data_IF_453734668001
#
_entry.id   IF_453734668001
#
_cell.length_a   1.000
_cell.length_b   1.000
_cell.length_c   1.000
_cell.angle_alpha   90.00
_cell.angle_beta   90.00
_cell.angle_gamma   90.00
#
_symmetry.space_group_name_H-M   'P 1'
#
loop_
_entity.id
_entity.type
_entity.pdbx_description
1 polymer ?
#
# COMPACT_ATOMS: atom_id res chain seq x y z
N UNK A 1 17.27 -8.57 9.99
CA UNK A 1 15.89 -8.21 10.03
C UNK A 1 14.96 -8.25 8.96
N UNK A 2 13.99 -8.67 8.65
CA UNK A 2 13.45 -8.60 7.45
C UNK A 2 12.18 -7.22 7.52
N UNK A 3 12.33 -7.17 6.14
CA UNK A 3 11.12 -5.79 6.11
C UNK A 3 10.39 -6.19 4.65
N UNK A 4 8.96 -5.46 5.48
CA UNK A 4 7.62 -6.28 4.02
C UNK A 4 6.79 -4.62 3.85
N UNK A 5 6.58 -4.59 2.55
CA UNK A 5 5.84 -3.48 2.21
C UNK A 5 4.59 -4.36 2.09
N UNK A 6 3.19 -3.30 2.37
CA UNK A 6 2.22 -3.82 2.29
C UNK A 6 1.40 -2.58 1.66
N UNK A 7 0.75 -3.05 0.35
CA UNK A 7 0.50 -1.85 0.07
C UNK A 7 -1.43 -1.58 0.41
N UNK A 8 -1.78 -0.99 0.37
CA UNK A 8 -3.31 -0.54 0.26
C UNK A 8 -3.82 0.63 0.19
N UNK A 9 -4.97 0.14 -0.20
CA UNK A 9 -5.62 1.42 -1.32
C UNK A 9 -7.18 1.84 -0.47
N UNK A 10 -7.64 1.46 0.55
CA UNK A 10 -8.51 1.77 1.64
C UNK A 10 -10.12 1.61 1.04
N UNK A 11 -9.98 0.60 0.20
CA UNK A 11 -11.79 0.48 -0.40
C UNK A 11 -12.17 -0.59 -0.02
N UNK A 12 -11.94 -0.89 1.23
CA UNK A 12 -12.59 -2.08 2.27
C UNK A 12 -12.44 -3.23 2.17
N UNK A 13 -11.37 -3.66 1.21
CA UNK A 13 -10.90 -5.24 1.09
C UNK A 13 -9.60 -5.61 1.43
N UNK A 14 -8.70 -4.76 2.86
CA UNK A 14 -7.67 -4.78 3.33
C UNK A 14 -7.39 -6.00 4.16
N UNK A 15 -8.97 -6.18 4.63
CA UNK A 15 -8.59 -7.30 6.08
C UNK A 15 -8.19 -8.71 6.00
N UNK A 16 -8.26 -9.36 4.73
CA UNK A 16 -7.26 -10.36 4.35
C UNK A 16 -5.68 -9.89 4.06
N UNK A 17 -5.60 -8.35 3.19
CA UNK A 17 -4.46 -8.17 2.88
C UNK A 17 -3.34 -7.98 4.84
N UNK A 18 -4.21 -7.50 5.53
CA UNK A 18 -3.85 -7.05 6.95
C UNK A 18 -3.67 -8.43 7.68
N UNK A 19 -4.33 -9.24 7.41
CA UNK A 19 -3.99 -10.83 8.43
C UNK A 19 -3.07 -11.35 7.86
N UNK A 20 -2.98 -11.35 6.64
CA UNK A 20 -1.95 -11.92 5.77
C UNK A 20 -0.65 -11.70 6.32
N UNK A 21 -0.35 -9.99 6.34
CA UNK A 21 0.81 -9.06 6.47
C UNK A 21 1.00 -9.45 7.95
N UNK A 22 0.16 -9.61 9.06
CA UNK A 22 0.52 -10.03 10.21
C UNK A 22 0.94 -11.62 10.32
N UNK A 23 0.45 -12.43 9.71
CA UNK A 23 1.05 -13.50 9.66
C UNK A 23 2.44 -14.13 9.10
N UNK A 24 2.88 -12.87 8.06
CA UNK A 24 4.24 -13.08 7.38
C UNK A 24 4.83 -11.97 8.51
N UNK A 25 4.64 -11.00 9.16
CA UNK A 25 5.50 -10.34 10.16
C UNK A 25 5.65 -11.29 11.13
N UNK A 26 5.16 -11.75 11.89
CA UNK A 26 5.47 -12.80 12.99
C UNK A 26 6.11 -14.09 12.38
N UNK A 27 5.97 -14.59 11.28
CA UNK A 27 6.98 -15.88 10.32
C UNK A 27 8.57 -15.19 10.70
N UNK A 28 8.57 -14.05 10.02
CA UNK A 28 9.87 -13.34 9.83
C UNK A 28 10.24 -12.41 10.69
N UNK A 29 9.81 -12.01 11.72
CA UNK A 29 9.79 -10.94 12.86
C UNK A 29 10.44 -9.92 11.91
N UNK A 30 9.13 -9.62 11.03
CA UNK A 30 9.85 -8.87 10.21
C UNK A 30 8.88 -7.30 10.52
N UNK A 31 9.69 -5.68 9.76
CA UNK A 31 8.92 -4.93 10.15
C UNK A 31 7.64 -4.69 8.82
N UNK A 32 6.54 -3.72 9.24
CA UNK A 32 5.99 -3.87 8.20
C UNK A 32 5.55 -2.43 7.97
N UNK A 33 5.91 -1.83 6.48
CA UNK A 33 6.08 -0.79 5.94
C UNK A 33 4.60 -0.69 5.24
N UNK A 34 3.36 -0.06 5.90
CA UNK A 34 2.26 0.29 4.79
C UNK A 34 2.25 1.14 4.05
N UNK A 35 2.16 1.01 3.01
CA UNK A 35 2.13 2.10 2.01
C UNK A 35 0.78 2.23 1.60
N UNK A 36 0.69 3.36 1.67
CA UNK A 36 -0.92 4.09 0.61
C UNK A 36 -0.04 5.08 -0.73
N UNK A 37 -0.41 4.73 -1.52
CA UNK A 37 -0.48 5.54 -2.93
C UNK A 37 -1.52 6.59 -3.40
N UNK A 38 -1.31 7.88 -3.38
CA UNK A 38 -2.51 8.33 -4.09
C UNK A 38 -2.17 8.76 -5.69
N UNK A 39 -3.30 8.77 -6.43
CA UNK A 39 -3.33 8.76 -7.56
C UNK A 39 -3.31 10.11 -8.22
N UNK A 40 -3.67 10.85 -7.52
CA UNK A 40 -3.30 12.26 -8.18
C UNK A 40 -1.82 12.80 -7.60
N UNK A 41 -1.67 13.51 -8.73
CA UNK A 41 -0.21 14.05 -8.83
C UNK A 41 -0.48 15.69 -8.79
N UNK A 42 -0.22 16.23 -7.20
CA UNK A 42 -0.45 17.43 -6.98
C UNK A 42 1.00 18.27 -6.95
N UNK A 43 1.06 18.88 -7.74
CA UNK A 43 2.21 19.88 -8.43
C UNK A 43 2.78 20.84 -6.55
N UNK A 44 3.50 21.26 -5.98
CA UNK A 44 3.69 21.84 -4.65
C UNK A 44 3.67 23.76 -5.16
N UNK A 45 3.71 24.13 -6.81
CA UNK A 45 3.51 25.11 -7.03
C UNK A 45 1.91 25.46 -7.53
N UNK A 46 1.26 23.94 -7.41
CA UNK A 46 -0.31 24.59 -8.12
C UNK A 46 -1.35 24.46 -6.60
N UNK A 47 -0.49 23.84 -5.38
CA UNK A 47 -0.91 23.84 -4.04
C UNK A 47 -0.66 25.85 -3.56
N UNK A 48 0.28 25.74 -3.78
CA UNK A 48 0.34 27.07 -3.38
C UNK A 48 -0.54 28.64 -3.89
N UNK A 49 -0.67 28.20 -5.43
CA UNK A 49 -1.45 28.97 -6.00
C UNK A 49 -3.22 29.04 -6.22
N UNK A 50 -3.51 27.50 -5.27
CA UNK A 50 -4.84 26.98 -5.28
C UNK A 50 -4.92 26.88 -4.27
N UNK A 51 -6.07 27.60 -3.40
CA UNK A 51 -6.09 27.12 -1.93
C UNK A 51 -7.34 26.02 -2.44
N UNK A 52 -7.96 25.67 -3.24
CA UNK A 52 -9.11 24.29 -3.84
C UNK A 52 -8.16 23.28 -3.83
N UNK A 53 -7.28 23.74 -4.33
CA UNK A 53 -6.00 22.28 -4.05
C UNK A 53 -5.75 21.81 -2.66
N UNK A 54 -5.03 23.05 -2.39
CA UNK A 54 -4.62 22.94 -0.84
C UNK A 54 -5.63 22.48 -0.26
N UNK A 55 -6.95 22.80 0.13
CA UNK A 55 -7.70 22.02 0.74
C UNK A 55 -8.32 20.59 0.57
N UNK A 56 -8.38 20.36 -0.88
CA UNK A 56 -7.86 19.06 -1.51
C UNK A 56 -7.16 17.96 -0.84
N UNK A 57 -5.79 18.71 -0.99
CA UNK A 57 -4.63 18.12 -0.34
C UNK A 57 -4.75 17.45 1.24
N UNK A 58 -4.74 18.73 1.70
CA UNK A 58 -5.05 18.35 3.37
C UNK A 58 -6.23 17.34 3.70
N UNK A 59 -7.48 17.63 3.21
CA UNK A 59 -8.58 16.63 3.24
C UNK A 59 -8.13 14.79 2.93
N UNK A 60 -7.03 14.64 1.92
CA UNK A 60 -6.61 13.65 1.24
C UNK A 60 -5.80 13.01 2.49
N UNK A 61 -4.93 14.32 2.93
CA UNK A 61 -4.20 13.75 3.93
C UNK A 61 -4.82 13.54 5.60
N UNK A 62 -5.55 13.96 5.54
CA UNK A 62 -6.44 13.42 6.78
C UNK A 62 -7.14 12.11 6.83
N UNK A 63 -8.17 12.14 5.96
CA UNK A 63 -8.39 11.01 5.71
C UNK A 63 -7.51 9.22 4.99
N UNK A 64 -6.34 9.78 4.67
CA UNK A 64 -5.30 8.61 4.91
C UNK A 64 -4.93 8.05 6.26
N UNK A 65 -4.59 9.29 6.96
CA UNK A 65 -3.71 8.77 8.38
C UNK A 65 -5.07 8.37 9.25
N UNK A 66 -6.54 8.95 8.92
CA UNK A 66 -7.57 7.82 9.88
C UNK A 66 -7.57 6.69 9.82
N UNK A 67 -7.33 6.14 8.22
CA UNK A 67 -7.56 4.98 8.08
C UNK A 67 -6.19 4.51 8.01
N UNK A 68 -5.05 4.72 8.29
CA UNK A 68 -3.74 4.33 8.94
C UNK A 68 -3.69 3.68 10.06
N UNK A 69 -4.53 4.75 10.92
CA UNK A 69 -4.67 4.36 12.22
C UNK A 69 -5.39 3.46 12.56
N UNK A 70 -6.63 3.33 11.92
CA UNK A 70 -7.36 2.22 11.72
C UNK A 70 -7.02 0.45 11.70
N UNK A 71 -5.74 0.76 10.36
CA UNK A 71 -4.84 -0.26 10.33
C UNK A 71 -4.16 -0.78 11.57
N UNK A 72 -3.21 0.25 12.32
CA UNK A 72 -2.74 0.33 13.36
C UNK A 72 -3.51 -0.45 14.57
N UNK A 73 -4.72 0.10 14.35
CA UNK A 73 -5.39 -0.61 15.45
C UNK A 73 -5.46 -2.40 15.49
N UNK A 74 -5.70 -2.75 14.65
CA UNK A 74 -5.45 -3.93 13.96
C UNK A 74 -4.44 -4.86 13.95
N UNK A 75 -3.69 -3.89 13.65
CA UNK A 75 -2.11 -4.39 13.29
C UNK A 75 -1.94 -4.33 15.39
N UNK A 76 -2.12 -3.67 15.95
CA UNK A 76 -1.75 -2.89 17.36
C UNK A 76 -1.96 -3.93 18.71
N UNK A 77 -2.38 -5.30 18.58
CA UNK A 77 -2.27 -6.15 19.70
C UNK A 77 -1.11 -7.25 20.03
N UNK A 78 -0.26 -6.53 18.94
CA UNK A 78 1.28 -7.54 18.82
C UNK A 78 2.18 -6.75 18.61
N UNK A 79 3.43 -7.42 19.10
CA UNK A 79 4.26 -6.40 19.09
C UNK A 79 4.82 -6.49 17.18
N UNK A 80 4.04 -5.72 16.40
CA UNK A 80 5.04 -5.15 15.35
C UNK A 80 6.14 -4.05 15.47
N UNK A 81 7.00 -4.26 14.25
CA UNK A 81 7.60 -2.62 14.08
C UNK A 81 6.49 -2.39 12.82
N UNK A 82 6.12 -1.52 12.53
CA UNK A 82 5.56 -0.57 11.66
C UNK A 82 5.79 0.66 11.74
N UNK A 83 6.02 0.92 9.95
CA UNK A 83 6.12 2.47 9.77
C UNK A 83 4.55 2.85 8.34
N UNK A 84 4.54 3.72 8.54
CA UNK A 84 4.02 3.50 7.38
C UNK A 84 4.29 4.97 6.30
N UNK A 85 4.13 4.63 5.68
CA UNK A 85 4.51 5.99 3.94
C UNK A 85 3.30 6.43 3.03
N UNK A 86 2.83 7.77 3.02
CA UNK A 86 2.15 8.33 1.99
C UNK A 86 2.96 8.67 0.86
N UNK A 87 2.59 7.87 -0.78
CA UNK A 87 3.16 8.71 -1.51
C UNK A 87 1.78 8.94 -3.14
N UNK A 88 2.66 9.67 -3.60
CA UNK A 88 1.36 10.33 -4.68
C UNK A 88 1.61 10.04 -5.88
N UNK A 89 1.29 10.01 -7.02
CA UNK A 89 1.66 9.69 -8.64
C UNK A 89 0.94 8.20 -8.99
N UNK A 90 1.74 7.87 -9.80
CA UNK A 90 1.66 6.28 -10.62
C UNK A 90 1.52 5.16 -9.65
N UNK A 91 0.34 4.61 -9.05
CA UNK A 91 0.80 3.62 -8.33
C UNK A 91 1.95 2.78 -8.65
N UNK A 92 1.83 1.57 -9.28
CA UNK A 92 3.12 0.87 -9.57
C UNK A 92 4.40 1.52 -9.58
N UNK A 93 4.74 2.54 -9.92
CA UNK A 93 5.81 3.57 -9.87
C UNK A 93 6.71 3.65 -8.16
N UNK A 94 5.46 4.19 -7.66
CA UNK A 94 5.56 4.85 -6.27
C UNK A 94 5.32 3.62 -5.40
N UNK A 95 5.02 2.00 -5.79
CA UNK A 95 5.12 0.87 -5.11
C UNK A 95 6.57 0.72 -5.03
N UNK A 96 7.02 0.58 -6.24
CA UNK A 96 8.56 0.41 -6.62
C UNK A 96 9.58 0.87 -6.21
N UNK A 97 9.06 2.36 -6.28
CA UNK A 97 10.35 3.04 -6.04
C UNK A 97 10.05 2.61 -3.82
N UNK A 98 9.26 2.90 -3.65
CA UNK A 98 9.01 2.62 -1.81
C UNK A 98 9.59 1.63 -1.33
N UNK A 99 9.46 0.50 -2.23
CA UNK A 99 9.95 -0.80 -2.11
C UNK A 99 11.86 -1.26 -1.92
N UNK A 100 12.24 0.20 -3.09
CA UNK A 100 13.73 0.45 -3.04
C UNK A 100 14.11 1.16 -2.10
N UNK A 101 13.66 2.42 -1.63
CA UNK A 101 13.69 3.02 -0.86
C UNK A 101 13.98 2.88 0.36
N UNK A 102 12.83 1.54 0.68
CA UNK A 102 13.06 0.94 2.24
C UNK A 102 13.58 -0.21 2.17
N UNK A 103 14.17 -0.79 1.57
CA UNK A 103 14.93 -1.99 1.15
C UNK A 103 14.57 -3.09 1.46
N UNK A 104 13.04 -3.08 1.02
CA UNK A 104 11.86 -4.22 1.42
C UNK A 104 12.30 -5.51 1.13
N UNK A 105 11.95 -6.52 1.63
CA UNK A 105 12.58 -8.16 1.11
C UNK A 105 11.62 -8.72 0.69
N UNK A 106 9.81 -8.95 0.98
CA UNK A 106 9.04 -8.85 0.17
C UNK A 106 7.75 -7.39 0.11
N UNK A 107 7.04 -7.68 -0.61
CA UNK A 107 6.09 -7.06 -1.58
C UNK A 107 4.59 -7.67 -1.17
N UNK A 108 3.72 -7.19 -0.59
CA UNK A 108 2.71 -7.75 -0.22
C UNK A 108 1.47 -6.91 -1.16
N UNK A 109 0.85 -7.47 -1.64
CA UNK A 109 -0.23 -6.85 -2.47
C UNK A 109 -1.63 -7.30 -2.78
N UNK A 110 -2.71 -6.82 -2.99
CA UNK A 110 -4.02 -7.33 -3.10
C UNK A 110 -4.16 -7.44 -4.88
N UNK A 111 -4.65 -9.04 -5.46
CA UNK A 111 -4.85 -8.77 -6.62
C UNK A 111 -6.27 -8.89 -6.60
N UNK A 112 -6.55 -8.04 -7.75
CA UNK A 112 -8.15 -7.88 -8.05
C UNK A 112 -9.02 -8.43 -8.78
N UNK A 113 -10.24 -9.53 -8.04
CA UNK A 113 -10.65 -10.36 -8.94
C UNK A 113 -12.44 -10.11 -9.19
N UNK A 114 -12.26 -9.38 -10.42
CA UNK A 114 -13.40 -8.72 -11.03
C UNK A 114 -14.79 -9.56 -11.13
N UNK A 115 -14.31 -10.25 -12.02
CA UNK A 115 -15.36 -12.05 -12.29
C UNK A 115 -15.04 -12.88 -12.40
N UNK A 116 -15.33 -13.85 -12.05
CA UNK A 116 -15.25 -15.39 -11.97
C UNK A 116 -14.71 -15.33 -13.77
N UNK A 117 -15.17 -15.17 -14.81
CA UNK A 117 -14.86 -15.20 -16.08
C UNK A 117 -13.41 -14.61 -16.39
N UNK A 118 -12.66 -13.70 -15.31
CA UNK A 118 -11.25 -13.44 -15.24
C UNK A 118 -10.71 -13.73 -14.08
N UNK A 119 -10.53 -15.03 -13.91
CA UNK A 119 -9.63 -15.75 -13.09
C UNK A 119 -7.95 -15.50 -13.08
N UNK A 120 -7.72 -14.95 -14.15
CA UNK A 120 -6.29 -14.89 -14.73
C UNK A 120 -6.12 -13.35 -14.56
N UNK A 121 -6.73 -12.05 -14.17
CA UNK A 121 -6.46 -10.82 -14.51
C UNK A 121 -6.48 -10.83 -13.57
N UNK A 122 -4.91 -10.02 -12.60
CA UNK A 122 -4.39 -9.74 -11.39
C UNK A 122 -4.69 -8.61 -11.09
N UNK A 123 -5.24 -7.50 -11.76
CA UNK A 123 -5.14 -5.76 -11.98
C UNK A 123 -3.89 -5.54 -12.41
N UNK A 124 -4.02 -4.13 -13.27
CA UNK A 124 -3.19 -3.32 -13.78
C UNK A 124 -1.76 -2.99 -12.91
N UNK A 125 -2.05 -2.63 -11.78
CA UNK A 125 -1.21 -2.12 -11.06
C UNK A 125 -0.44 -3.73 -10.95
N UNK A 126 -0.91 -4.46 -10.02
CA UNK A 126 -0.32 -5.67 -9.49
C UNK A 126 0.67 -6.22 -10.95
N UNK A 127 -0.06 -6.17 -12.14
CA UNK A 127 0.53 -6.61 -13.10
C UNK A 127 2.13 -6.30 -13.86
N UNK A 128 1.86 -4.75 -13.35
CA UNK A 128 2.89 -3.92 -13.60
C UNK A 128 4.39 -3.87 -12.68
N UNK A 129 3.77 -4.02 -11.14
CA UNK A 129 4.55 -4.73 -9.92
C UNK A 129 5.09 -5.79 -9.86
N UNK A 130 4.55 -6.76 -10.96
CA UNK A 130 4.97 -8.05 -10.85
C UNK A 130 5.80 -8.65 -11.67
N UNK A 131 5.76 -7.70 -13.11
CA UNK A 131 6.71 -7.69 -14.10
C UNK A 131 8.01 -6.90 -14.05
N UNK A 132 8.02 -5.66 -13.01
CA UNK A 132 9.52 -4.93 -13.39
C UNK A 132 10.01 -5.47 -11.39
N UNK A 133 9.12 -5.65 -10.33
CA UNK A 133 9.78 -5.89 -9.27
C UNK A 133 11.13 -7.23 -9.45
N UNK A 134 12.07 -6.77 -9.24
CA UNK A 134 13.06 -7.39 -8.64
C UNK A 134 12.86 -8.04 -7.26
N UNK A 135 12.14 -7.59 -6.41
CA UNK A 135 11.71 -8.42 -5.17
C UNK A 135 10.89 -9.39 -5.30
N UNK A 136 10.52 -10.47 -4.60
CA UNK A 136 9.27 -10.84 -4.25
C UNK A 136 7.97 -10.29 -4.41
N UNK A 137 6.97 -10.53 -5.12
CA UNK A 137 5.43 -10.49 -4.69
C UNK A 137 4.64 -11.49 -4.46
N UNK A 138 4.12 -11.21 -3.33
CA UNK A 138 3.01 -11.96 -2.71
C UNK A 138 1.30 -11.31 -3.02
N UNK A 139 0.95 -12.05 -3.94
CA UNK A 139 -0.77 -11.63 -4.51
C UNK A 139 -1.43 -12.07 -3.49
N UNK A 140 -2.06 -11.08 -2.35
CA UNK A 140 -3.26 -11.84 -1.99
C UNK A 140 -5.05 -11.82 -2.18
N UNK A 141 -5.58 -12.94 -2.93
CA UNK A 141 -6.62 -12.55 -3.95
C UNK A 141 -7.55 -11.67 -2.50
N UNK A 142 -8.64 -10.83 -3.09
CA UNK A 142 -9.80 -10.37 -2.67
C UNK A 142 -11.16 -10.96 -2.95
N UNK A 143 -11.83 -11.45 -1.92
CA UNK A 143 -12.87 -11.90 -2.13
C UNK A 143 -14.22 -11.21 -2.29
#
# INVERSE_FOLDING_TARGET
MKKVLVTLDFKGNDSQLIETAKEWGRAFEAEIILLNVDPIEIDAKTVENDPIMAHRMESIKNLTYENIQNVEGKLGGEIFRFKHVLKTGSPHEQILNAAEEENVDLIIMGSNKHSAAYRFLIGSVADHVVKKSTIPVLLVPFN
#
